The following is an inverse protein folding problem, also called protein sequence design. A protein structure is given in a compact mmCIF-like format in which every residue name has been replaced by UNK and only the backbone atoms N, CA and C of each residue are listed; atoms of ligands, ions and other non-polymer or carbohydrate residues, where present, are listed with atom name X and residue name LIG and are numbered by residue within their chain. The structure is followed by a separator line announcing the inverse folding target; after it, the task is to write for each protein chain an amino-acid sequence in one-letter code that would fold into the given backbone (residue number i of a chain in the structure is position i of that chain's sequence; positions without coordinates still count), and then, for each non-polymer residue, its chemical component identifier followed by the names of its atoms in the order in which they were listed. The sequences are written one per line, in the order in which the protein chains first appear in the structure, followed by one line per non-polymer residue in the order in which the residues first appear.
data_IF_328097837319
#
_entry.id   IF_328097837319
#
_cell.length_a   1.000
_cell.length_b   1.000
_cell.length_c   1.000
_cell.angle_alpha   90.00
_cell.angle_beta   90.00
_cell.angle_gamma   90.00
#
_symmetry.space_group_name_H-M   'P 1'
#
loop_
_entity.id
_entity.type
_entity.pdbx_description
1 polymer ?
#
# COMPACT_ATOMS: atom_id res chain seq x y z
N UNK A 1 0.66 -4.16 -12.93
CA UNK A 1 1.03 -2.61 -12.97
C UNK A 1 2.08 -1.90 -12.39
N UNK A 2 2.71 -0.65 -12.41
CA UNK A 2 3.81 -0.38 -11.98
C UNK A 2 2.96 -0.20 -10.52
N UNK A 3 4.21 0.02 -9.06
CA UNK A 3 3.95 0.58 -7.86
C UNK A 3 5.23 1.74 -7.51
N UNK A 4 4.64 2.20 -6.33
CA UNK A 4 5.65 3.40 -5.66
C UNK A 4 5.38 3.42 -4.37
N UNK A 5 6.33 3.72 -3.56
CA UNK A 5 6.24 3.71 -2.23
C UNK A 5 5.63 5.48 -1.79
N UNK A 6 5.07 5.52 -1.31
CA UNK A 6 4.87 6.99 -0.74
C UNK A 6 4.49 7.49 0.50
N UNK A 7 4.81 7.84 1.52
CA UNK A 7 4.94 7.61 2.26
C UNK A 7 3.99 9.02 3.32
N UNK A 8 3.71 9.54 2.25
CA UNK A 8 2.56 10.83 2.70
C UNK A 8 0.77 10.05 2.17
N UNK A 9 0.90 8.90 1.75
CA UNK A 9 -0.22 8.22 1.38
C UNK A 9 -0.68 7.40 2.80
N UNK A 10 -2.18 7.72 3.71
CA UNK A 10 -2.07 7.09 4.74
C UNK A 10 -2.53 6.12 4.56
N UNK A 11 -2.75 4.86 3.31
CA UNK A 11 -3.84 3.95 2.98
C UNK A 11 -3.01 3.20 1.65
N UNK A 12 -2.90 1.60 1.39
CA UNK A 12 -2.49 0.96 0.46
C UNK A 12 -4.15 1.74 -0.77
N UNK A 13 -3.01 2.03 -2.05
CA UNK A 13 -4.27 2.33 -3.01
C UNK A 13 -3.80 1.35 -4.15
N UNK A 14 -4.96 0.81 -4.71
CA UNK A 14 -4.73 -0.52 -5.62
C UNK A 14 -5.49 -0.94 -6.16
N UNK A 15 -5.81 -1.41 -7.68
CA UNK A 15 -7.02 -1.81 -8.18
C UNK A 15 -8.28 -0.90 -8.00
N UNK A 16 -9.38 -0.69 -9.03
CA UNK A 16 -10.37 -0.22 -8.79
C UNK A 16 -11.30 -1.62 -7.98
N UNK A 17 -12.53 -1.16 -7.41
CA UNK A 17 -13.90 -2.15 -6.60
C UNK A 17 -13.67 -3.46 -7.52
N UNK A 18 -14.27 -3.01 -9.06
CA UNK A 18 -14.68 -3.70 -9.63
C UNK A 18 -13.57 -4.41 -10.18
N UNK A 19 -12.32 -4.54 -9.91
CA UNK A 19 -11.26 -5.32 -10.32
C UNK A 19 -10.88 -6.14 -9.29
N UNK A 20 -11.00 -5.86 -7.96
CA UNK A 20 -10.32 -6.05 -6.83
C UNK A 20 -11.48 -7.00 -6.30
N UNK A 21 -12.82 -7.58 -6.56
CA UNK A 21 -13.80 -7.63 -5.73
C UNK A 21 -14.34 -7.13 -4.31
N UNK A 22 -13.13 -6.10 -4.22
CA UNK A 22 -13.55 -5.57 -2.51
C UNK A 22 -14.44 -4.19 -2.72
N UNK A 23 -15.47 -4.43 -2.24
CA UNK A 23 -16.54 -3.12 -2.12
C UNK A 23 -16.02 -1.54 -1.96
N UNK A 24 -16.28 -0.80 -2.46
CA UNK A 24 -16.21 0.58 -1.96
C UNK A 24 -16.95 1.06 -1.17
N UNK A 25 -16.27 2.10 0.13
CA UNK A 25 -17.77 2.63 1.75
C UNK A 25 -18.22 3.33 0.63
N UNK A 26 -19.82 3.39 0.97
CA UNK A 26 -20.73 4.11 0.50
C UNK A 26 -21.27 5.47 1.39
N UNK A 27 -20.30 5.85 2.05
CA UNK A 27 -20.88 6.82 3.64
C UNK A 27 -19.54 7.65 3.16
N UNK A 28 -19.07 8.48 4.87
CA UNK A 28 -18.44 9.46 4.83
C UNK A 28 -16.95 9.46 4.33
N UNK A 29 -16.81 8.09 4.15
CA UNK A 29 -15.61 7.31 3.72
C UNK A 29 -15.20 7.18 2.80
N UNK A 30 -15.42 7.87 1.75
CA UNK A 30 -15.84 7.32 0.44
C UNK A 30 -14.06 7.51 -0.09
N UNK A 31 -13.26 7.12 -1.40
CA UNK A 31 -12.12 6.77 -1.28
C UNK A 31 -11.65 5.41 -0.71
N UNK A 32 -12.07 5.22 0.04
CA UNK A 32 -11.66 4.09 0.98
C UNK A 32 -12.28 2.82 0.70
N UNK A 33 -11.95 1.25 1.04
CA UNK A 33 -12.91 0.10 0.43
C UNK A 33 -13.50 -0.15 2.20
N UNK A 34 -14.51 -0.65 2.34
CA UNK A 34 -15.22 -1.31 2.89
C UNK A 34 -15.92 -2.62 2.74
N UNK A 35 -14.84 -3.94 3.28
CA UNK A 35 -15.80 -4.98 2.95
C UNK A 35 -16.33 -5.27 4.44
N UNK A 36 -16.75 -6.48 4.32
CA UNK A 36 -18.10 -7.11 4.95
C UNK A 36 -16.90 -7.96 6.18
N UNK A 37 -16.09 -8.29 5.85
CA UNK A 37 -14.78 -8.73 6.75
C UNK A 37 -13.39 -8.47 6.37
N UNK A 38 -12.21 -8.28 7.08
CA UNK A 38 -10.97 -8.21 6.52
C UNK A 38 -10.47 -8.88 5.86
N UNK A 39 -10.51 -8.37 4.60
CA UNK A 39 -9.60 -9.27 3.48
C UNK A 39 -8.15 -9.41 3.51
N UNK A 40 -7.22 -10.30 3.66
CA UNK A 40 -6.02 -10.91 3.70
C UNK A 40 -5.97 -11.41 2.12
N UNK A 41 -4.95 -10.06 1.23
CA UNK A 41 -4.56 -9.96 -0.04
C UNK A 41 -2.82 -9.79 0.15
N UNK A 42 -1.87 -10.45 -0.82
CA UNK A 42 -0.38 -9.64 -1.42
C UNK A 42 -0.14 -9.55 -2.35
N UNK A 43 0.37 -8.38 -2.92
CA UNK A 43 1.19 -8.20 -3.65
C UNK A 43 2.91 -9.14 -3.88
N UNK A 44 3.06 -8.96 -5.20
CA UNK A 44 4.35 -8.73 -5.69
C UNK A 44 5.38 -8.21 -5.65
N UNK A 45 6.05 -7.58 -5.45
CA UNK A 45 7.25 -6.38 -5.80
C UNK A 45 8.54 -7.03 -6.56
N UNK A 46 8.69 -6.70 -7.73
CA UNK A 46 9.43 -7.03 -8.73
C UNK A 46 10.45 -5.66 -8.84
N UNK A 47 11.81 -6.72 -8.47
CA UNK A 47 12.79 -4.69 -8.63
C UNK A 47 13.21 -5.03 -10.07
N UNK A 48 13.71 -4.17 -10.85
CA UNK A 48 14.76 -3.72 -11.97
C UNK A 48 15.56 -5.35 -11.88
N UNK A 49 16.61 -5.61 -10.79
CA UNK A 49 17.26 -7.03 -11.15
C UNK A 49 16.82 -8.36 -10.91
N UNK A 50 15.28 -8.32 -11.13
CA UNK A 50 14.51 -9.70 -11.00
C UNK A 50 13.78 -9.93 -10.03
N UNK A 51 14.51 -9.73 -8.97
CA UNK A 51 14.75 -10.17 -7.55
C UNK A 51 13.43 -10.08 -7.38
N UNK A 52 12.32 -10.67 -6.89
CA UNK A 52 10.76 -10.62 -6.22
C UNK A 52 10.82 -10.68 -5.00
N UNK A 53 9.44 -9.68 -4.37
CA UNK A 53 9.84 -10.76 -3.02
C UNK A 53 7.68 -9.79 -2.57
N UNK A 54 7.21 -11.29 -1.79
CA UNK A 54 5.71 -10.47 -1.81
C UNK A 54 5.95 -10.14 -0.47
N UNK A 55 4.69 -9.44 -0.44
CA UNK A 55 4.16 -8.47 0.70
C UNK A 55 2.58 -8.70 1.23
N UNK A 56 2.91 -9.64 1.99
CA UNK A 56 1.45 -9.43 2.38
C UNK A 56 0.49 -8.62 3.13
N UNK A 57 -0.27 -8.46 2.89
CA UNK A 57 -1.43 -7.23 4.15
C UNK A 57 -2.78 -7.20 4.33
N UNK A 58 -3.51 -6.89 4.96
CA UNK A 58 -4.80 -6.70 5.09
C UNK A 58 -5.61 -5.55 4.95
N UNK A 59 -6.63 -5.86 4.31
CA UNK A 59 -7.71 -4.43 4.22
C UNK A 59 -8.95 -5.10 5.27
N UNK A 60 -9.34 -4.03 5.93
CA UNK A 60 -9.86 -3.79 7.46
C UNK A 60 -11.41 -3.04 6.45
N UNK A 61 -12.45 -2.85 6.89
CA UNK A 61 -13.54 -1.53 6.71
C UNK A 61 -12.91 -0.44 6.99
N UNK A 62 -13.05 0.51 6.05
CA UNK A 62 -12.71 2.11 6.77
C UNK A 62 -13.53 2.67 7.72
N UNK A 63 -14.94 2.42 7.52
CA UNK A 63 -16.50 2.50 8.68
C UNK A 63 -16.09 2.17 10.31
N UNK A 64 -15.53 1.09 10.04
CA UNK A 64 -14.94 0.29 11.45
C UNK A 64 -13.74 1.11 11.93
N UNK A 65 -12.84 1.14 10.98
CA UNK A 65 -11.30 2.04 11.61
C UNK A 65 -11.71 3.11 12.00
N UNK A 66 -12.31 3.95 11.28
CA UNK A 66 -12.59 5.35 11.65
C UNK A 66 -13.84 5.55 12.45
N UNK A 67 -14.40 4.82 12.88
CA UNK A 67 -15.59 4.79 13.90
C UNK A 67 -14.46 4.55 15.30
N UNK A 68 -13.17 3.71 15.12
CA UNK A 68 -12.77 4.35 16.60
C UNK A 68 -11.54 5.81 16.18
N UNK A 69 -12.38 6.74 17.25
CA UNK A 69 -12.03 7.92 17.39
C UNK A 69 -10.50 8.04 18.43
N UNK A 70 -9.80 7.08 18.63
CA UNK A 70 -8.77 7.18 19.68
C UNK A 70 -7.17 6.65 18.77
N UNK A 71 -7.20 6.02 17.34
CA UNK A 71 -6.73 5.59 16.24
C UNK A 71 -6.29 6.81 15.42
N UNK A 72 -4.58 7.17 15.26
CA UNK A 72 -4.44 8.29 14.34
C UNK A 72 -4.26 7.70 12.72
N UNK A 73 -3.25 6.41 12.67
CA UNK A 73 -3.13 5.66 11.62
C UNK A 73 -3.54 4.53 11.74
N UNK A 74 -3.69 3.94 10.47
CA UNK A 74 -4.58 2.47 10.07
C UNK A 74 -3.60 1.72 9.41
N UNK A 75 -2.79 0.58 9.86
CA UNK A 75 -1.97 -0.38 8.99
C UNK A 75 -2.48 -1.44 8.26
N UNK A 76 -4.17 -1.17 8.13
CA UNK A 76 -4.77 -1.88 7.09
C UNK A 76 -5.75 -1.33 6.64
N UNK A 77 -5.50 -0.16 6.31
CA UNK A 77 -6.26 0.87 5.55
C UNK A 77 -6.27 0.78 3.68
N UNK A 78 -7.11 0.36 3.02
CA UNK A 78 -6.62 0.69 1.56
C UNK A 78 -7.92 1.11 1.01
N UNK A 79 -7.89 1.44 -0.32
CA UNK A 79 -8.80 2.08 -1.48
C UNK A 79 -8.78 2.03 -2.75
N UNK A 80 -8.92 2.07 -3.52
CA UNK A 80 -9.10 1.86 -5.35
C UNK A 80 -8.27 2.69 -5.90
N UNK A 81 -7.12 2.57 -6.64
CA UNK A 81 -6.46 2.92 -7.56
C UNK A 81 -6.55 2.36 -9.10
N UNK A 82 -7.00 2.86 -9.85
CA UNK A 82 -6.63 2.05 -11.27
C UNK A 82 -4.91 2.21 -11.76
N UNK A 83 -4.48 1.39 -12.69
CA UNK A 83 -3.33 1.46 -13.08
C UNK A 83 -1.76 1.50 -12.12
N UNK A 84 -1.89 1.28 -10.81
CA UNK A 84 -0.74 1.39 -10.24
C UNK A 84 -0.63 1.24 -8.47
N UNK A 85 0.02 0.82 -7.71
CA UNK A 85 0.04 0.47 -6.40
C UNK A 85 0.58 1.70 -5.82
N UNK A 86 0.23 2.16 -5.22
CA UNK A 86 0.30 2.91 -4.26
C UNK A 86 1.00 2.67 -2.46
N UNK A 87 1.94 1.91 -2.38
CA UNK A 87 2.38 1.61 -0.93
C UNK A 87 2.67 2.62 -0.36
N UNK A 88 1.36 3.10 0.56
CA UNK A 88 1.27 4.31 1.25
C UNK A 88 1.64 3.40 2.65
N UNK A 89 1.44 4.94 3.90
CA UNK A 89 2.55 4.26 5.24
C UNK A 89 1.79 3.58 5.77
N UNK A 90 1.55 2.71 5.31
CA UNK A 90 0.96 1.00 6.17
C UNK A 90 2.13 0.23 5.72
N UNK A 91 3.02 0.57 4.38
CA UNK A 91 4.22 -0.28 4.08
C UNK A 91 5.06 0.03 4.60
N UNK A 92 5.24 0.88 5.64
CA UNK A 92 6.79 1.69 6.47
C UNK A 92 6.52 0.61 7.68
N UNK A 93 5.22 0.23 8.13
CA UNK A 93 5.13 -0.18 9.36
C UNK A 93 5.66 -1.42 9.74
N UNK A 94 6.73 -1.35 10.79
CA UNK A 94 7.79 -2.46 11.05
C UNK A 94 8.97 -2.93 9.67
N UNK A 95 8.86 -1.72 8.96
CA UNK A 95 10.05 -2.22 7.64
C UNK A 95 10.91 -1.43 7.89
N UNK A 96 12.32 -1.72 7.39
CA UNK A 96 13.13 -0.76 6.95
C UNK A 96 12.90 -0.71 5.41
N UNK A 97 13.02 0.83 5.50
CA UNK A 97 12.96 1.17 4.19
C UNK A 97 13.78 2.29 3.64
N UNK A 98 14.48 1.46 2.89
CA UNK A 98 15.55 2.46 2.09
C UNK A 98 15.69 2.80 0.48
N UNK A 99 16.36 3.85 0.24
CA UNK A 99 15.87 5.27 -0.46
C UNK A 99 17.50 5.50 -1.41
N UNK A 100 17.93 5.09 -2.53
CA UNK A 100 19.02 5.53 -3.35
C UNK A 100 18.46 6.67 -3.93
N UNK A 101 19.14 7.89 -3.82
CA UNK A 101 19.53 8.87 -5.03
C UNK A 101 19.56 8.62 -6.50
N UNK A 102 19.27 8.99 -7.26
CA UNK A 102 19.95 9.19 -8.54
C UNK A 102 21.03 9.25 -8.82
N UNK A 103 22.28 8.33 -9.11
CA UNK A 103 23.60 8.49 -9.54
C UNK A 103 24.55 8.13 -8.29
N UNK A 104 23.98 8.29 -7.06
CA UNK A 104 24.52 7.55 -5.74
C UNK A 104 25.02 6.42 -5.69
N UNK A 105 26.26 6.40 -5.60
CA UNK A 105 26.96 4.94 -5.28
C UNK A 105 26.26 4.34 -3.89
N UNK A 106 25.89 3.15 -3.95
CA UNK A 106 25.51 2.57 -2.59
C UNK A 106 26.11 0.94 -2.80
N UNK A 107 25.84 0.82 -1.48
CA UNK A 107 26.95 -0.86 -1.73
C UNK A 107 25.81 -2.02 -2.50
N UNK A 108 24.60 -1.54 -2.90
CA UNK A 108 24.17 -2.50 -3.87
C UNK A 108 24.04 -2.07 -5.49
N UNK A 109 24.32 -1.05 -5.84
CA UNK A 109 24.62 -0.39 -6.56
C UNK A 109 24.31 1.02 -6.90
N UNK A 110 24.28 1.76 -7.71
CA UNK A 110 23.89 3.20 -8.28
C UNK A 110 22.50 3.23 -8.21
N UNK A 111 22.21 4.37 -7.63
CA UNK A 111 20.53 5.13 -7.30
C UNK A 111 20.31 5.10 -9.14
N UNK A 112 19.02 5.54 -9.22
CA UNK A 112 17.75 5.47 -8.37
C UNK A 112 17.08 4.54 -7.85
N UNK A 113 16.69 3.85 -6.80
CA UNK A 113 16.04 2.54 -6.15
C UNK A 113 15.78 2.76 -4.93
N UNK A 114 14.43 1.69 -4.71
CA UNK A 114 14.06 1.83 -2.91
C UNK A 114 14.45 0.32 -3.27
N UNK A 115 14.74 -0.29 -1.63
CA UNK A 115 14.66 -1.75 -1.51
C UNK A 115 14.33 -1.37 0.53
N UNK A 116 13.72 -2.70 0.55
CA UNK A 116 13.10 -2.98 2.15
C UNK A 116 13.03 -4.44 2.51
#
# INVERSE_FOLDING_TARGET
YPGFLDSGSNAYFFLTSSASGIPPCSSSEHGFYCPSSPDSLSALNRGSNGTSNTVNFTIDSAATLFANGGDSVFPNLGGPSAGNFDWGLPFFFGRNVFTAIETRNTPIGTGPFWAY
#
